data_IF_018439902768
#
_entry.id   IF_018439902768
#
_cell.length_a   1.000
_cell.length_b   1.000
_cell.length_c   1.000
_cell.angle_alpha   90.00
_cell.angle_beta   90.00
_cell.angle_gamma   90.00
#
_symmetry.space_group_name_H-M   'P 1'
#
loop_
_entity.id
_entity.type
_entity.pdbx_description
1 polymer ?
#
# COMPACT_ATOMS: atom_id res chain seq x y z
N UNK A 1 0.53 17.32 -16.82
CA UNK A 1 -0.13 17.29 -16.07
C UNK A 1 0.38 16.06 -15.26
N UNK A 2 0.62 15.81 -14.36
CA UNK A 2 0.67 14.20 -13.48
C UNK A 2 -0.21 13.22 -13.32
N UNK A 3 -0.01 12.82 -13.91
CA UNK A 3 -0.92 11.51 -14.34
C UNK A 3 -1.51 11.18 -12.76
N UNK A 4 -1.35 11.24 -11.40
CA UNK A 4 -1.34 11.01 -10.44
C UNK A 4 -0.90 12.25 -9.28
N UNK A 5 -1.94 12.76 -9.13
CA UNK A 5 -1.40 14.41 -7.68
C UNK A 5 -1.58 13.77 -6.50
N UNK A 6 -0.34 13.79 -5.72
CA UNK A 6 -0.49 13.36 -4.71
C UNK A 6 0.61 11.44 -4.32
N UNK A 7 1.12 11.16 -5.11
CA UNK A 7 1.83 9.67 -5.64
C UNK A 7 3.40 10.16 -6.25
N UNK A 8 4.26 10.24 -5.36
CA UNK A 8 5.68 10.07 -5.65
C UNK A 8 6.29 8.51 -5.87
N UNK A 9 7.12 8.72 -7.01
CA UNK A 9 7.85 7.09 -7.04
C UNK A 9 9.16 7.11 -6.61
N UNK A 10 9.69 6.22 -6.29
CA UNK A 10 10.93 5.68 -5.39
C UNK A 10 11.37 4.37 -6.02
N UNK A 11 12.67 4.89 -6.31
CA UNK A 11 13.63 4.25 -7.32
C UNK A 11 13.82 3.05 -5.78
N UNK A 12 14.27 1.46 -6.37
CA UNK A 12 15.00 0.55 -5.39
C UNK A 12 15.02 -0.75 -6.24
N UNK A 13 15.48 -1.93 -5.58
CA UNK A 13 15.88 -2.68 -5.99
C UNK A 13 14.41 -3.59 -6.64
N UNK A 14 13.75 -3.71 -6.55
CA UNK A 14 12.80 -4.35 -6.54
C UNK A 14 11.52 -3.61 -7.97
N UNK A 15 12.23 -2.19 -8.38
CA UNK A 15 11.91 -1.44 -9.02
C UNK A 15 11.33 0.03 -8.33
N UNK A 16 10.09 0.75 -9.27
CA UNK A 16 9.54 1.67 -9.42
C UNK A 16 8.64 1.80 -7.32
N UNK A 17 8.52 2.48 -6.88
CA UNK A 17 7.58 2.07 -5.80
C UNK A 17 7.18 3.09 -5.95
N UNK A 18 5.45 3.36 -5.76
CA UNK A 18 4.28 4.06 -5.75
C UNK A 18 3.82 4.94 -4.15
N UNK A 19 4.53 5.78 -3.80
CA UNK A 19 4.40 6.35 -2.52
C UNK A 19 3.77 7.45 -2.32
N UNK A 20 3.43 8.11 -0.90
CA UNK A 20 2.55 9.29 -0.59
C UNK A 20 3.96 9.97 -0.34
N UNK A 21 3.47 11.42 -0.75
CA UNK A 21 5.12 12.37 0.09
C UNK A 21 5.00 12.79 1.35
N UNK A 22 6.06 12.09 2.13
CA UNK A 22 6.38 12.00 2.77
C UNK A 22 5.96 11.27 3.79
N UNK A 23 5.30 10.34 3.18
CA UNK A 23 4.42 9.14 3.86
C UNK A 23 4.94 7.93 3.24
N UNK A 24 4.08 6.59 3.69
CA UNK A 24 4.53 5.29 3.60
C UNK A 24 4.03 5.28 2.24
N UNK A 25 4.64 3.76 1.41
CA UNK A 25 4.24 3.24 -0.08
C UNK A 25 2.78 3.40 0.07
N UNK A 26 2.51 3.14 -1.19
CA UNK A 26 1.07 2.88 -1.61
C UNK A 26 0.50 1.41 -1.37
N UNK A 27 1.67 0.66 -1.39
CA UNK A 27 1.01 -0.92 -1.21
C UNK A 27 0.63 -1.15 0.69
N UNK A 28 1.38 -0.04 1.05
CA UNK A 28 1.41 -0.89 2.80
C UNK A 28 -0.05 -0.23 3.11
N UNK A 29 -0.53 1.03 2.95
CA UNK A 29 -1.81 1.73 2.82
C UNK A 29 -2.71 0.34 2.04
N UNK A 30 -2.26 0.23 0.84
CA UNK A 30 -3.50 -0.68 0.62
C UNK A 30 -3.80 -2.36 1.44
N UNK A 31 -2.65 -2.45 2.12
CA UNK A 31 -2.71 -3.86 2.87
C UNK A 31 -3.44 -3.48 3.94
N UNK A 32 -3.56 -2.69 4.65
CA UNK A 32 -4.43 -2.12 5.69
C UNK A 32 -5.92 -2.19 4.94
N UNK A 33 -6.08 -1.22 3.68
CA UNK A 33 -7.27 -0.72 3.26
C UNK A 33 -8.03 -2.07 3.12
N UNK A 34 -7.38 -3.36 2.95
CA UNK A 34 -7.52 -4.68 2.31
C UNK A 34 -8.16 -5.26 3.72
N UNK A 35 -7.64 -4.75 4.99
CA UNK A 35 -8.14 -5.98 6.13
C UNK A 35 -9.41 -4.70 6.88
N UNK A 36 -10.09 -3.93 6.18
CA UNK A 36 -11.05 -2.84 6.52
C UNK A 36 -12.10 -3.62 6.48
N UNK A 37 -13.30 -3.99 7.21
CA UNK A 37 -14.79 -4.07 7.00
C UNK A 37 -15.76 -3.24 6.78
N UNK A 38 -14.75 -2.46 5.82
CA UNK A 38 -16.14 -1.50 5.20
C UNK A 38 -15.99 -1.48 3.57
N UNK A 39 -16.70 -0.37 2.85
CA UNK A 39 -16.51 -0.18 1.58
C UNK A 39 -16.27 1.40 1.74
N UNK A 40 -16.55 1.93 0.43
CA UNK A 40 -16.44 3.60 -0.24
C UNK A 40 -15.21 4.42 0.59
N UNK A 41 -16.40 5.49 1.20
CA UNK A 41 -15.79 6.21 1.85
C UNK A 41 -15.28 6.26 3.19
N UNK A 42 -16.56 5.41 4.21
CA UNK A 42 -15.87 4.43 5.17
C UNK A 42 -15.21 3.25 5.27
N UNK A 43 -14.63 2.66 4.07
CA UNK A 43 -12.96 1.96 4.37
C UNK A 43 -12.15 2.90 4.24
N UNK A 44 -12.28 4.54 3.39
CA UNK A 44 -10.69 5.08 3.10
C UNK A 44 -11.03 6.39 4.81
N UNK A 45 -11.93 6.24 5.68
CA UNK A 45 -11.67 6.92 6.68
C UNK A 45 -11.13 5.96 7.60
N UNK A 46 -11.76 5.16 7.78
CA UNK A 46 -11.04 3.80 8.49
C UNK A 46 -9.90 3.77 8.35
N UNK A 47 -8.77 3.81 7.04
CA UNK A 47 -7.91 3.49 6.91
C UNK A 47 -7.17 4.62 6.96
N UNK A 48 -7.44 5.74 7.16
CA UNK A 48 -5.99 6.76 7.31
C UNK A 48 -6.43 7.08 8.83
N UNK A 49 -7.72 6.60 9.52
CA UNK A 49 -7.06 6.37 11.04
C UNK A 49 -6.21 5.79 11.65
N UNK A 50 -6.48 4.04 10.96
CA UNK A 50 -5.63 3.30 11.32
C UNK A 50 -3.96 3.33 11.08
N UNK A 51 -3.64 4.17 9.65
CA UNK A 51 -2.49 4.38 9.18
C UNK A 51 -1.45 6.15 9.66
N UNK A 52 -2.42 6.43 10.13
CA UNK A 52 -2.26 8.09 10.77
C UNK A 52 -2.03 9.03 9.82
N UNK A 53 -2.86 8.35 8.65
CA UNK A 53 -2.55 9.46 7.25
C UNK A 53 -4.28 10.39 7.15
N UNK A 54 -3.80 11.80 6.80
CA UNK A 54 -5.30 12.42 6.11
C UNK A 54 -5.78 11.30 5.42
N UNK A 55 -6.92 11.98 5.25
CA UNK A 55 -8.68 11.03 4.85
C UNK A 55 -7.53 11.90 3.28
N UNK A 56 -7.67 12.49 2.41
CA UNK A 56 -6.58 12.61 1.34
C UNK A 56 -5.79 11.73 0.82
N UNK A 57 -5.09 11.50 1.45
CA UNK A 57 -3.87 10.65 1.19
C UNK A 57 -4.56 9.30 1.41
N UNK A 58 -5.13 8.70 2.13
CA UNK A 58 -5.83 7.24 1.82
C UNK A 58 -6.30 7.08 0.60
N UNK A 59 -7.48 8.18 0.47
CA UNK A 59 -7.98 8.29 -0.74
C UNK A 59 -7.56 8.56 -1.72
N UNK A 60 -6.08 8.80 -2.07
CA UNK A 60 -5.15 8.83 -3.14
C UNK A 60 -4.34 7.76 -3.34
N UNK A 61 -3.68 7.02 -2.03
CA UNK A 61 -3.88 5.61 -2.25
C UNK A 61 -4.36 4.42 -3.23
N UNK A 62 -5.78 4.90 -2.34
CA UNK A 62 -7.20 4.07 -2.83
C UNK A 62 -7.36 4.39 -4.30
N UNK A 63 -7.33 5.51 -5.00
CA UNK A 63 -7.59 5.53 -6.33
C UNK A 63 -6.53 5.60 -7.39
N UNK A 64 -5.44 5.71 -6.73
CA UNK A 64 -3.97 4.59 -7.51
C UNK A 64 -4.03 3.48 -7.39
N UNK A 65 -4.29 2.50 -6.42
CA UNK A 65 -4.66 1.07 -6.31
C UNK A 65 -5.56 0.77 -7.12
N UNK A 66 -6.70 1.25 -7.26
CA UNK A 66 -8.10 1.33 -8.30
C UNK A 66 -7.35 1.08 -9.56
N UNK A 67 -6.53 2.33 -10.39
CA UNK A 67 -5.98 2.52 -11.60
C UNK A 67 -4.83 1.24 -11.45
N UNK A 68 -4.16 1.08 -10.70
CA UNK A 68 -2.65 -0.12 -10.88
C UNK A 68 -2.84 -0.96 -9.86
N UNK A 69 -4.04 -1.90 -9.99
CA UNK A 69 -4.44 -3.04 -9.06
C UNK A 69 -3.07 -4.29 -9.13
N UNK A 70 -2.78 -4.72 -10.60
CA UNK A 70 -1.93 -5.80 -10.72
C UNK A 70 -0.38 -5.14 -10.09
N UNK A 71 -0.17 -3.83 -10.34
CA UNK A 71 1.33 -3.23 -9.66
C UNK A 71 1.04 -3.66 -8.36
N UNK A 72 0.29 -2.61 -7.77
CA UNK A 72 0.44 -2.95 -6.12
C UNK A 72 0.17 -4.57 -5.59
N UNK A 73 -0.54 -4.84 -6.42
CA UNK A 73 -0.43 -6.51 -5.71
C UNK A 73 0.61 -6.93 -5.96
N UNK A 74 1.36 -6.86 -6.97
CA UNK A 74 2.79 -7.36 -7.20
C UNK A 74 3.40 -6.91 -6.10
N UNK A 75 3.62 -5.96 -6.08
CA UNK A 75 4.39 -5.68 -4.90
C UNK A 75 4.11 -6.13 -3.14
N UNK A 76 2.66 -6.58 -3.28
CA UNK A 76 2.08 -6.98 -1.78
C UNK A 76 2.60 -8.54 -1.57
N UNK A 77 2.31 -9.08 -3.05
CA UNK A 77 2.81 -10.62 -3.22
C UNK A 77 4.69 -10.71 -3.41
N UNK A 78 5.21 -9.79 -3.62
CA UNK A 78 6.91 -9.61 -3.54
C UNK A 78 7.25 -10.04 -2.03
N UNK A 79 7.00 -8.80 -1.54
CA UNK A 79 7.03 -8.51 0.16
C UNK A 79 7.04 -9.63 1.01
N UNK A 80 5.52 -10.30 0.60
CA UNK A 80 4.92 -11.54 1.47
C UNK A 80 5.91 -12.55 1.49
N UNK A 81 6.85 -12.98 0.27
CA UNK A 81 6.86 -13.86 -0.39
C UNK A 81 8.85 -13.50 0.61
N UNK A 82 9.01 -12.33 0.47
CA UNK A 82 10.50 -12.07 1.01
C UNK A 82 10.38 -12.45 2.78
N UNK A 83 9.05 -11.91 2.99
CA UNK A 83 8.89 -12.17 4.53
C UNK A 83 9.28 -13.53 4.68
N UNK A 84 8.74 -14.71 3.81
CA UNK A 84 8.32 -15.77 3.87
C UNK A 84 9.83 -16.65 3.66
N UNK A 85 10.39 -16.03 3.06
CA UNK A 85 11.74 -16.54 2.70
C UNK A 85 12.98 -16.05 3.32
N UNK A 86 12.88 -14.88 4.60
CA UNK A 86 13.47 -14.15 5.69
C UNK A 86 13.32 -15.08 6.79
N UNK A 87 11.84 -15.71 7.01
CA UNK A 87 11.53 -16.28 8.14
C UNK A 87 10.82 -17.73 7.67
N UNK A 88 12.26 -18.46 7.02
CA UNK A 88 11.68 -20.48 7.20
C UNK A 88 11.24 -20.15 8.32
N UNK A 89 9.75 -21.08 8.30
CA UNK A 89 9.75 -21.16 10.08
C UNK A 89 10.54 -21.76 10.43
N UNK A 90 11.02 -20.92 11.71
CA UNK A 90 11.71 -21.62 13.14
C UNK A 90 10.56 -22.79 13.52
N UNK A 91 11.29 -24.16 12.87
CA UNK A 91 10.30 -24.97 12.93
C UNK A 91 11.30 -25.27 14.38
N UNK A 92 10.10 -25.72 14.93
CA UNK A 92 9.91 -26.46 16.58
C UNK A 92 11.22 -26.45 17.43
N UNK A 93 11.04 -26.08 18.73
CA UNK A 93 11.93 -26.42 19.71
C UNK A 93 10.76 -26.62 20.95
#
# INVERSE_FOLDING_TARGET
MDAHPGIIFRPGPGGRRAGLPGGPDVWEVVRVLRDIEARDEAAIEKTAKLTGLAVYQARTAARYYQEFTNEVDAWIAEVDRQAEEAYPHRTAR
#
